data_IF_105552778142
#
_entry.id   IF_105552778142
#
_cell.length_a   1.000
_cell.length_b   1.000
_cell.length_c   1.000
_cell.angle_alpha   90.00
_cell.angle_beta   90.00
_cell.angle_gamma   90.00
#
_symmetry.space_group_name_H-M   'P 1'
#
loop_
_entity.id
_entity.type
_entity.pdbx_description
1 polymer ?
#
# COMPACT_ATOMS: atom_id res chain seq x y z
N UNK A 1 -28.85 47.29 34.90
CA UNK A 1 -28.69 46.96 33.54
C UNK A 1 -29.21 45.32 33.23
N UNK A 2 -30.29 45.59 32.21
CA UNK A 2 -31.09 44.11 32.17
C UNK A 2 -30.25 43.93 30.85
N UNK A 3 -29.71 42.44 31.05
CA UNK A 3 -28.77 41.84 29.72
C UNK A 3 -30.16 40.92 29.41
N UNK A 4 -30.23 41.62 27.88
CA UNK A 4 -31.01 41.26 26.90
C UNK A 4 -30.71 39.55 26.26
N UNK A 5 -31.25 38.59 26.77
CA UNK A 5 -31.14 36.85 26.21
C UNK A 5 -31.21 36.93 24.88
N UNK A 6 -30.93 36.90 23.85
CA UNK A 6 -30.69 36.91 22.42
C UNK A 6 -30.68 34.70 22.88
N UNK A 7 -32.03 34.41 22.31
CA UNK A 7 -32.28 33.16 22.65
C UNK A 7 -32.22 32.71 20.48
N UNK A 8 -31.98 31.61 20.80
CA UNK A 8 -31.43 30.67 19.64
C UNK A 8 -32.43 30.80 18.28
N UNK A 9 -32.46 31.33 17.17
CA UNK A 9 -33.29 31.07 16.86
C UNK A 9 -33.80 29.64 16.17
N UNK A 10 -35.02 29.30 16.01
CA UNK A 10 -35.28 28.06 15.09
C UNK A 10 -34.97 27.70 14.02
N UNK A 11 -35.17 29.01 13.24
CA UNK A 11 -34.20 29.19 11.32
C UNK A 11 -32.81 28.85 11.47
N UNK A 12 -31.96 29.23 12.78
CA UNK A 12 -30.12 29.26 12.55
C UNK A 12 -30.42 27.28 12.93
N UNK A 13 -30.65 26.83 13.45
CA UNK A 13 -30.55 25.35 13.74
C UNK A 13 -31.38 24.37 12.47
N UNK A 14 -32.25 25.04 12.08
CA UNK A 14 -32.75 24.28 10.63
C UNK A 14 -31.73 24.64 9.66
N UNK A 15 -31.06 25.94 9.56
CA UNK A 15 -29.95 25.57 8.27
C UNK A 15 -28.35 25.31 8.69
N UNK A 16 -28.60 25.19 9.78
CA UNK A 16 -27.24 24.51 10.79
C UNK A 16 -27.33 23.39 10.16
N UNK A 17 -28.53 22.03 10.58
CA UNK A 17 -28.38 20.45 10.22
C UNK A 17 -28.72 20.31 9.05
N UNK A 18 -29.81 21.52 8.27
CA UNK A 18 -29.59 21.20 6.68
C UNK A 18 -28.16 21.67 5.98
N UNK A 19 -27.45 22.24 6.02
CA UNK A 19 -25.85 22.55 5.52
C UNK A 19 -25.08 21.25 5.65
N UNK A 20 -24.83 20.52 7.35
CA UNK A 20 -24.00 19.70 8.07
C UNK A 20 -24.70 18.05 7.30
N UNK A 21 -26.28 18.08 6.93
CA UNK A 21 -26.42 17.45 6.40
C UNK A 21 -25.64 17.27 4.79
N UNK A 22 -25.81 18.10 4.49
CA UNK A 22 -25.44 18.83 3.01
C UNK A 22 -23.86 18.23 2.99
N UNK A 23 -23.31 18.45 3.42
CA UNK A 23 -21.76 18.63 3.45
C UNK A 23 -21.33 17.25 3.76
N UNK A 24 -21.68 16.44 4.71
CA UNK A 24 -21.47 14.81 5.39
C UNK A 24 -21.93 14.00 3.97
N UNK A 25 -23.00 14.24 3.14
CA UNK A 25 -23.22 13.34 1.86
C UNK A 25 -22.00 13.46 0.93
N UNK A 26 -21.38 14.51 0.78
CA UNK A 26 -20.58 14.31 -0.07
C UNK A 26 -18.90 13.90 0.44
N UNK A 27 -18.99 14.01 2.27
CA UNK A 27 -17.20 13.83 2.74
C UNK A 27 -16.47 12.39 2.65
N UNK A 28 -17.67 11.15 2.17
CA UNK A 28 -16.73 10.43 1.91
C UNK A 28 -15.62 9.44 0.82
N UNK A 29 -15.17 10.18 -0.34
CA UNK A 29 -14.95 9.27 -1.65
C UNK A 29 -13.67 9.50 -1.74
N UNK A 30 -12.90 8.32 -1.76
CA UNK A 30 -11.49 8.10 -2.79
C UNK A 30 -10.31 8.00 -1.56
N UNK A 31 -10.63 6.60 -1.50
CA UNK A 31 -9.04 5.86 -0.40
C UNK A 31 -9.21 4.34 -0.85
N UNK A 32 -9.73 3.87 -1.83
CA UNK A 32 -8.93 2.71 -2.30
C UNK A 32 -8.57 2.28 -3.40
N UNK A 33 -8.29 3.63 -4.17
CA UNK A 33 -7.08 3.61 -5.28
C UNK A 33 -5.84 3.84 -5.06
N UNK A 34 -5.66 4.81 -4.24
CA UNK A 34 -4.50 5.06 -3.41
C UNK A 34 -3.68 3.88 -2.89
N UNK A 35 -4.88 3.01 -2.31
CA UNK A 35 -4.03 1.67 -1.50
C UNK A 35 -3.67 0.68 -2.61
N UNK A 36 -4.21 1.04 -3.72
CA UNK A 36 -4.18 -0.37 -4.62
C UNK A 36 -2.60 0.42 -5.51
N UNK A 37 -2.44 1.57 -5.74
CA UNK A 37 -1.20 2.10 -6.12
C UNK A 37 -0.34 1.69 -5.43
N UNK A 38 -0.39 2.33 -4.05
CA UNK A 38 0.89 2.01 -3.07
C UNK A 38 0.88 0.54 -2.84
N UNK A 39 -0.14 -0.47 -3.16
CA UNK A 39 0.31 -2.32 -2.93
C UNK A 39 0.95 -2.55 -4.32
N UNK A 40 0.52 -1.49 -5.10
CA UNK A 40 1.68 -1.97 -6.78
C UNK A 40 2.88 -2.03 -6.62
N UNK A 41 3.22 -0.36 -6.36
CA UNK A 41 4.25 0.28 -6.18
C UNK A 41 5.29 -0.73 -5.26
N UNK A 42 4.83 -1.19 -3.90
CA UNK A 42 5.36 -2.35 -2.96
C UNK A 42 5.35 -3.51 -3.38
N UNK A 43 4.65 -4.30 -4.24
CA UNK A 43 5.58 -5.63 -5.26
C UNK A 43 6.04 -4.95 -5.55
N UNK A 44 6.79 -3.95 -6.53
CA UNK A 44 7.37 -3.38 -7.69
C UNK A 44 8.72 -3.31 -6.56
N UNK A 45 8.49 -2.52 -5.80
CA UNK A 45 10.18 -2.76 -4.75
C UNK A 45 10.57 -3.73 -4.43
N UNK A 46 9.36 -4.46 -3.90
CA UNK A 46 10.38 -6.35 -3.23
C UNK A 46 10.84 -7.18 -4.69
N UNK A 47 10.15 -7.24 -5.99
CA UNK A 47 10.59 -8.14 -7.03
C UNK A 47 12.40 -6.96 -7.10
N UNK A 48 12.39 -5.67 -6.96
CA UNK A 48 13.57 -5.05 -7.62
C UNK A 48 14.58 -5.47 -6.35
N UNK A 49 14.31 -5.38 -5.28
CA UNK A 49 15.18 -6.21 -3.72
C UNK A 49 15.14 -7.47 -4.21
N UNK A 50 14.77 -8.23 -4.37
CA UNK A 50 14.55 -9.45 -4.70
C UNK A 50 15.59 -9.91 -5.90
N UNK A 51 15.56 -9.32 -7.15
CA UNK A 51 16.51 -9.68 -8.27
C UNK A 51 17.60 -8.73 -7.64
N UNK A 52 18.11 -8.06 -6.67
CA UNK A 52 19.09 -7.71 -6.45
C UNK A 52 19.88 -8.49 -5.62
N UNK A 53 19.02 -9.13 -4.52
CA UNK A 53 19.63 -10.34 -3.78
C UNK A 53 19.94 -11.70 -4.79
N UNK A 54 19.26 -11.90 -5.62
CA UNK A 54 19.65 -12.76 -6.76
C UNK A 54 20.91 -12.82 -7.61
N UNK A 55 20.90 -11.43 -7.96
CA UNK A 55 21.94 -10.88 -8.88
C UNK A 55 23.38 -11.19 -7.45
N UNK A 56 23.60 -10.45 -6.35
CA UNK A 56 24.56 -10.58 -5.56
C UNK A 56 24.90 -12.39 -5.48
N UNK A 57 23.73 -13.29 -5.39
CA UNK A 57 23.96 -14.59 -4.80
C UNK A 57 24.86 -15.26 -6.12
N UNK A 58 24.47 -14.77 -7.66
CA UNK A 58 24.99 -15.06 -9.00
C UNK A 58 26.41 -14.72 -8.63
N UNK A 59 26.60 -13.35 -8.00
CA UNK A 59 28.48 -13.22 -8.37
C UNK A 59 28.70 -13.88 -7.32
N UNK A 60 28.44 -14.62 -6.05
CA UNK A 60 28.99 -15.38 -4.97
C UNK A 60 29.14 -16.48 -5.43
N UNK A 61 27.96 -16.87 -5.52
CA UNK A 61 28.31 -18.49 -5.88
C UNK A 61 28.55 -19.10 -7.47
N UNK A 62 28.24 -18.18 -8.47
CA UNK A 62 28.19 -18.56 -9.80
C UNK A 62 27.64 -19.35 -10.30
N UNK A 63 26.33 -19.91 -9.17
CA UNK A 63 25.16 -20.60 -9.81
C UNK A 63 23.89 -18.82 -10.08
N UNK A 64 22.71 -19.83 -10.60
CA UNK A 64 21.43 -19.57 -10.62
C UNK A 64 20.88 -19.80 -9.81
N UNK A 65 20.21 -18.86 -8.99
CA UNK A 65 18.70 -19.53 -7.74
C UNK A 65 17.82 -20.11 -8.92
N UNK A 66 17.70 -21.16 -7.72
CA UNK A 66 17.02 -22.10 -8.11
C UNK A 66 15.72 -22.14 -6.87
N UNK A 67 16.01 -21.70 -5.62
CA UNK A 67 15.29 -21.74 -4.41
C UNK A 67 15.54 -20.68 -3.76
N UNK A 68 14.52 -19.85 -3.38
CA UNK A 68 14.40 -18.22 -2.69
C UNK A 68 15.01 -17.98 -1.29
N UNK A 69 15.20 -19.22 -0.71
CA UNK A 69 15.47 -19.75 0.70
C UNK A 69 17.20 -19.62 0.96
N UNK A 70 17.90 -19.91 -0.42
CA UNK A 70 19.39 -19.34 -0.68
C UNK A 70 19.44 -18.25 -0.20
N UNK A 71 18.74 -17.69 -0.51
CA UNK A 71 19.12 -15.69 -0.14
C UNK A 71 18.92 -15.35 1.14
N UNK A 72 18.73 -16.52 2.22
CA UNK A 72 18.65 -16.29 3.50
C UNK A 72 19.36 -16.71 4.50
N UNK A 73 20.22 -16.35 5.57
CA UNK A 73 20.34 -15.33 6.12
C UNK A 73 21.03 -14.29 4.92
N UNK A 74 22.01 -14.43 4.44
CA UNK A 74 23.83 -13.56 3.13
C UNK A 74 22.77 -13.17 3.15
N UNK A 75 21.81 -12.89 2.44
CA UNK A 75 21.52 -11.51 1.20
C UNK A 75 19.96 -10.59 1.52
N UNK A 76 19.26 -11.92 2.54
CA UNK A 76 18.25 -11.38 2.86
C UNK A 76 17.27 -11.79 4.50
N UNK A 77 17.16 -11.01 5.28
CA UNK A 77 16.73 -10.85 6.63
C UNK A 77 15.71 -12.12 6.30
N UNK A 78 14.01 -11.40 5.47
CA UNK A 78 12.93 -12.22 5.29
C UNK A 78 12.83 -12.05 3.56
N UNK A 79 11.90 -13.19 3.61
CA UNK A 79 11.17 -12.78 2.23
C UNK A 79 10.17 -12.16 2.17
N UNK A 80 10.31 -10.79 1.60
CA UNK A 80 9.13 -9.67 1.48
C UNK A 80 7.38 -11.02 0.93
N UNK A 81 6.56 -10.00 1.64
CA UNK A 81 5.39 -10.50 0.92
C UNK A 81 4.96 -10.01 -0.22
N UNK A 82 4.27 -10.26 -1.43
CA UNK A 82 3.30 -9.26 -1.57
C UNK A 82 2.38 -8.68 -1.76
N UNK A 83 1.76 -7.85 -1.60
CA UNK A 83 0.39 -7.11 -0.71
C UNK A 83 -0.90 -7.84 -1.36
N UNK A 84 -0.66 -8.12 -2.80
CA UNK A 84 -1.98 -9.11 -2.95
C UNK A 84 -2.20 -10.71 -2.84
N UNK A 85 -0.69 -11.03 -1.72
CA UNK A 85 -0.42 -12.53 -2.17
C UNK A 85 0.10 -13.59 -2.24
N UNK A 86 0.30 -12.86 -4.12
CA UNK A 86 0.78 -13.93 -5.11
C UNK A 86 2.16 -13.95 -4.31
N UNK A 87 2.10 -15.24 -4.33
CA UNK A 87 3.97 -15.67 -4.25
C UNK A 87 4.87 -15.30 -5.04
N UNK A 88 6.10 -14.97 -4.96
CA UNK A 88 7.06 -14.32 -6.21
C UNK A 88 7.28 -15.77 -6.69
N UNK A 89 7.85 -16.11 -7.95
CA UNK A 89 8.16 -17.09 -8.53
C UNK A 89 9.44 -16.63 -8.93
N UNK A 90 10.55 -17.70 -9.46
CA UNK A 90 11.73 -17.54 -10.27
C UNK A 90 11.25 -18.11 -11.91
N UNK A 91 11.81 -17.45 -12.40
CA UNK A 91 12.02 -17.63 -13.81
C UNK A 91 13.25 -19.09 -14.23
N UNK A 92 13.53 -19.07 -15.54
CA UNK A 92 14.65 -20.07 -15.84
C UNK A 92 15.62 -19.68 -15.80
N UNK A 93 16.13 -18.12 -15.46
CA UNK A 93 17.24 -17.40 -15.38
C UNK A 93 17.63 -17.25 -14.22
N UNK A 94 16.77 -17.51 -12.95
CA UNK A 94 17.03 -17.43 -11.43
C UNK A 94 17.11 -15.98 -11.39
N UNK A 95 15.66 -15.54 -12.27
CA UNK A 95 14.99 -13.80 -11.94
C UNK A 95 13.67 -13.98 -11.42
N UNK A 96 13.05 -13.13 -10.72
CA UNK A 96 12.04 -12.97 -9.99
C UNK A 96 11.01 -12.68 -11.13
N UNK A 97 9.85 -13.21 -11.45
CA UNK A 97 8.96 -12.57 -12.46
C UNK A 97 8.00 -11.39 -12.00
N UNK A 98 7.58 -10.32 -12.94
CA UNK A 98 6.76 -9.34 -12.60
C UNK A 98 5.62 -10.01 -12.26
N UNK A 99 4.96 -9.61 -11.00
CA UNK A 99 3.50 -9.67 -11.17
C UNK A 99 3.16 -8.31 -11.48
N UNK A 100 1.65 -8.51 -11.95
CA UNK A 100 0.76 -7.63 -12.97
C UNK A 100 -0.30 -7.92 -11.92
N UNK A 101 -0.50 -6.71 -11.09
CA UNK A 101 -1.74 -6.44 -10.13
C UNK A 101 -2.21 -5.17 -10.80
#
# INVERSE_FOLDING_TARGET
MKRTQHGFTLIEILLVVALIGLISAIGVIIMQDQRNEAARAACTANIITLNNAALLYRFKSGELLVNQMDLLPDYLRELPRCPFGEPYRLDENGEFIPHSH
#
